data_IF_414174798833
#
_entry.id   IF_414174798833
#
_cell.length_a   1.000
_cell.length_b   1.000
_cell.length_c   1.000
_cell.angle_alpha   90.00
_cell.angle_beta   90.00
_cell.angle_gamma   90.00
#
_symmetry.space_group_name_H-M   'P 1'
#
loop_
_entity.id
_entity.type
_entity.pdbx_description
1 polymer ?
#
# COMPACT_ATOMS: atom_id res chain seq x y z
N UNK A 1 5.41 0.80 11.96
CA UNK A 1 4.27 1.05 12.15
C UNK A 1 3.99 0.89 10.85
N UNK A 2 2.37 0.55 10.85
CA UNK A 2 1.68 0.17 9.43
C UNK A 2 1.51 1.57 8.99
N UNK A 3 1.87 2.09 7.66
CA UNK A 3 1.33 2.91 6.71
C UNK A 3 -0.14 3.35 6.58
N UNK A 4 -0.05 4.82 6.63
CA UNK A 4 -1.46 5.52 6.22
C UNK A 4 -2.40 4.75 4.93
N UNK A 5 -3.37 3.92 4.83
CA UNK A 5 -3.47 3.92 3.29
C UNK A 5 -4.70 4.82 2.93
N UNK A 6 -5.03 6.03 2.96
CA UNK A 6 -5.87 6.64 3.08
C UNK A 6 -5.60 7.12 1.14
N UNK A 7 -6.37 6.90 0.50
CA UNK A 7 -6.24 7.20 -1.20
C UNK A 7 -5.84 8.25 -1.18
N UNK A 8 -5.75 9.74 -0.77
CA UNK A 8 -5.41 10.60 -0.88
C UNK A 8 -3.65 10.84 -0.81
N UNK A 9 -3.22 9.94 -0.19
CA UNK A 9 -1.21 9.80 0.41
C UNK A 9 -0.66 9.09 -0.96
N UNK A 10 -1.32 8.22 -1.60
CA UNK A 10 -0.82 7.53 -2.48
C UNK A 10 -0.83 7.56 -4.40
N UNK A 11 -0.31 7.12 -4.73
CA UNK A 11 -0.06 7.14 -6.23
C UNK A 11 -1.72 6.36 -6.95
N UNK A 12 -2.15 6.58 -8.17
CA UNK A 12 -3.25 5.93 -8.51
C UNK A 12 -2.85 4.25 -8.81
N UNK A 13 -1.28 4.04 -9.02
CA UNK A 13 -1.04 2.59 -8.86
C UNK A 13 -1.22 2.25 -7.40
N UNK A 14 -0.59 2.54 -6.31
CA UNK A 14 -0.83 1.88 -5.38
C UNK A 14 -2.38 1.46 -4.54
N UNK A 15 -3.37 3.18 -5.27
CA UNK A 15 -4.63 2.82 -4.22
C UNK A 15 -5.12 1.53 -5.23
N UNK A 16 -4.97 1.45 -6.59
CA UNK A 16 -5.56 0.59 -7.08
C UNK A 16 -5.62 -1.44 -6.21
N UNK A 17 -4.46 -0.93 -5.73
CA UNK A 17 -4.10 -1.97 -5.06
C UNK A 17 -4.53 -2.39 -3.42
N UNK A 18 -4.86 -1.44 -3.01
CA UNK A 18 -5.24 -1.19 -1.46
C UNK A 18 -6.94 -1.27 -1.97
N UNK A 19 -7.21 -0.93 -2.95
CA UNK A 19 -8.85 -1.26 -3.26
C UNK A 19 -8.77 -2.71 -3.11
N UNK A 20 -7.79 -3.63 -3.80
CA UNK A 20 -7.89 -5.31 -4.45
C UNK A 20 -7.89 -5.71 -3.07
N UNK A 21 -6.80 -4.79 -1.77
CA UNK A 21 -6.35 -5.41 -0.40
C UNK A 21 -8.15 -5.24 0.58
N UNK A 22 -8.64 -3.97 0.49
CA UNK A 22 -10.23 -3.87 1.09
C UNK A 22 -11.00 -4.66 0.86
N UNK A 23 -11.09 -5.10 -0.88
CA UNK A 23 -12.19 -6.06 -1.41
C UNK A 23 -12.08 -7.44 -0.88
N UNK A 24 -10.52 -7.79 -0.96
CA UNK A 24 -9.92 -9.33 0.01
C UNK A 24 -10.73 -9.37 1.61
N UNK A 25 -10.29 -8.26 2.19
CA UNK A 25 -10.27 -7.77 3.49
C UNK A 25 -12.18 -7.89 3.89
N UNK A 26 -13.21 -7.30 2.96
CA UNK A 26 -14.55 -7.26 2.82
C UNK A 26 -15.31 -8.52 2.42
N UNK A 27 -14.82 -9.61 1.82
CA UNK A 27 -15.19 -10.70 0.88
C UNK A 27 -14.84 -11.90 2.24
N UNK A 28 -13.50 -11.95 2.91
CA UNK A 28 -13.16 -12.86 3.83
C UNK A 28 -12.79 -11.90 5.19
N UNK A 29 -13.70 -11.45 5.74
CA UNK A 29 -13.75 -11.27 6.86
C UNK A 29 -12.88 -12.40 8.25
N UNK A 30 -13.31 -13.42 8.34
CA UNK A 30 -12.38 -14.58 8.76
C UNK A 30 -10.50 -14.60 8.26
N UNK A 31 -10.60 -14.68 6.95
CA UNK A 31 -10.01 -15.51 6.28
C UNK A 31 -8.51 -13.96 6.09
N UNK A 32 -8.94 -12.77 6.49
CA UNK A 32 -7.75 -12.17 7.04
C UNK A 32 -6.80 -12.49 8.16
N UNK A 33 -7.48 -13.26 9.26
CA UNK A 33 -6.55 -13.73 9.52
C UNK A 33 -5.72 -14.86 9.51
N UNK A 34 -6.53 -15.98 8.65
CA UNK A 34 -5.60 -17.02 8.30
C UNK A 34 -4.68 -16.46 7.07
N UNK A 35 -4.43 -15.15 6.55
CA UNK A 35 -3.66 -14.72 5.58
C UNK A 35 -4.09 -15.07 4.13
N UNK A 36 -5.26 -15.00 4.07
CA UNK A 36 -5.80 -15.87 2.31
C UNK A 36 -5.76 -13.83 1.54
N UNK A 37 -5.22 -13.02 2.27
CA UNK A 37 -4.92 -11.81 1.34
C UNK A 37 -3.59 -11.73 1.45
N UNK A 38 -2.84 -12.46 1.39
CA UNK A 38 -1.16 -12.38 1.35
C UNK A 38 -0.43 -11.43 0.63
N UNK A 39 -1.18 -12.29 -1.22
CA UNK A 39 -0.82 -11.70 -1.84
C UNK A 39 -1.02 -9.81 -1.91
N UNK A 40 -2.31 -9.34 -1.91
CA UNK A 40 -2.30 -8.10 -2.06
C UNK A 40 -1.92 -7.66 -0.82
N UNK A 41 -1.68 -7.84 0.55
CA UNK A 41 -0.67 -7.05 1.76
C UNK A 41 0.56 -6.92 0.90
N UNK A 42 1.00 -8.28 0.57
CA UNK A 42 2.87 -7.89 -0.13
C UNK A 42 2.75 -7.06 -1.17
N UNK A 43 1.48 -7.22 -2.60
CA UNK A 43 1.60 -5.93 -3.12
C UNK A 43 1.51 -4.13 -3.03
N UNK A 44 0.81 -4.35 -1.86
CA UNK A 44 0.30 -2.86 -1.44
C UNK A 44 2.11 -2.52 -0.67
N UNK A 45 2.36 -3.46 0.41
CA UNK A 45 3.77 -3.45 0.97
C UNK A 45 5.06 -2.96 0.08
N UNK A 46 4.73 -3.57 -1.00
CA UNK A 46 6.11 -2.99 -2.22
C UNK A 46 5.89 -1.63 -2.72
N UNK A 47 4.46 -1.58 -3.03
CA UNK A 47 4.06 -0.09 -3.30
C UNK A 47 4.44 0.85 -2.71
N UNK A 48 4.13 0.91 -1.50
CA UNK A 48 3.86 1.52 -0.60
C UNK A 48 5.82 1.76 -0.53
N UNK A 49 6.73 1.00 -0.18
CA UNK A 49 7.52 1.11 0.16
C UNK A 49 8.50 1.57 -0.70
N UNK A 50 7.67 1.64 -2.09
CA UNK A 50 8.65 2.47 -3.38
C UNK A 50 8.23 3.93 -2.93
N UNK A 51 7.16 3.86 -2.95
CA UNK A 51 6.55 5.71 -2.98
C UNK A 51 7.35 6.22 -1.52
N UNK A 52 7.58 5.45 -0.05
CA UNK A 52 8.50 5.97 0.44
C UNK A 52 9.86 6.45 0.02
N UNK A 53 10.41 5.48 -0.80
CA UNK A 53 11.58 5.91 -1.10
C UNK A 53 11.99 6.75 -1.76
N UNK A 54 11.04 6.73 -3.25
CA UNK A 54 11.29 7.93 -4.00
C UNK A 54 10.72 8.85 -3.43
N UNK A 55 10.29 9.19 -2.12
CA UNK A 55 9.99 10.79 -1.33
C UNK A 55 11.31 11.19 -1.02
N UNK A 56 11.68 10.07 -0.53
CA UNK A 56 13.01 10.12 0.07
C UNK A 56 14.14 10.80 -0.66
N UNK A 57 14.40 10.45 -1.51
CA UNK A 57 15.23 10.44 -2.62
C UNK A 57 14.71 11.74 -3.72
N UNK A 58 13.15 12.32 -3.57
CA UNK A 58 12.96 13.25 -4.33
C UNK A 58 13.16 14.23 -3.72
N UNK A 59 12.90 14.36 -1.94
CA UNK A 59 12.86 15.08 -1.20
C UNK A 59 14.78 16.07 -0.88
N UNK A 60 15.48 14.62 -1.23
CA UNK A 60 16.99 14.69 -1.10
C UNK A 60 17.73 15.75 -2.70
N UNK A 61 17.24 15.49 -3.84
CA UNK A 61 17.14 16.56 -5.27
C UNK A 61 16.62 17.67 -5.26
N UNK A 62 15.68 18.31 -4.15
CA UNK A 62 15.08 19.64 -4.85
C UNK A 62 16.20 20.57 -3.69
N UNK A 63 16.95 20.41 -2.69
CA UNK A 63 18.21 21.16 -1.86
C UNK A 63 19.09 21.60 -2.75
N UNK A 64 19.40 21.31 -4.10
CA UNK A 64 20.17 21.51 -4.86
C UNK A 64 20.06 22.85 -5.93
#
# INVERSE_FOLDING_TARGET
MLPDLSPHLHTRECNLLIEFLQRCHREKLIGKMFGQCSYWDEAVWQCTKKERIWRRSVVISCDD
#
